data_IF_504104323464
#
_entry.id   IF_504104323464
#
_cell.length_a   1.000
_cell.length_b   1.000
_cell.length_c   1.000
_cell.angle_alpha   90.00
_cell.angle_beta   90.00
_cell.angle_gamma   90.00
#
_symmetry.space_group_name_H-M   'P 1'
#
loop_
_entity.id
_entity.type
_entity.pdbx_description
1 polymer ?
#
# COMPACT_ATOMS: atom_id res chain seq x y z
N UNK A 1 -25.43 11.85 20.22
CA UNK A 1 -24.11 12.85 19.67
C UNK A 1 -23.30 12.57 20.95
N UNK A 2 -23.33 12.63 22.54
CA UNK A 2 -22.29 12.63 23.29
C UNK A 2 -22.08 10.87 23.31
N UNK A 3 -22.58 9.78 23.23
CA UNK A 3 -22.48 8.69 23.20
C UNK A 3 -20.73 8.49 22.16
N UNK A 4 -21.48 8.40 20.75
CA UNK A 4 -20.41 8.66 19.72
C UNK A 4 -19.04 9.24 20.07
N UNK A 5 -19.12 10.19 20.66
CA UNK A 5 -17.81 11.48 20.97
C UNK A 5 -16.57 10.86 22.22
N UNK A 6 -17.54 10.31 23.14
CA UNK A 6 -17.03 9.37 24.29
C UNK A 6 -16.55 8.18 23.63
N UNK A 7 -16.90 7.60 22.51
CA UNK A 7 -16.17 6.37 21.97
C UNK A 7 -15.30 6.46 20.88
N UNK A 8 -15.32 7.85 20.06
CA UNK A 8 -14.32 8.36 19.70
C UNK A 8 -13.14 8.76 20.87
N UNK A 9 -13.02 9.73 21.26
CA UNK A 9 -12.34 9.82 22.91
C UNK A 9 -11.49 8.69 23.40
N UNK A 10 -12.60 7.89 23.51
CA UNK A 10 -11.61 6.14 23.25
C UNK A 10 -10.54 5.90 22.96
N UNK A 11 -11.23 5.95 21.84
CA UNK A 11 -10.56 5.05 20.32
C UNK A 11 -9.58 6.03 20.44
N UNK A 12 -9.01 7.45 20.35
CA UNK A 12 -7.66 8.25 20.15
C UNK A 12 -7.13 8.15 21.70
N UNK A 13 -7.62 8.05 22.56
CA UNK A 13 -6.82 7.63 23.70
C UNK A 13 -6.23 6.09 23.64
N UNK A 14 -6.73 4.83 22.85
CA UNK A 14 -6.13 3.80 22.80
C UNK A 14 -5.41 3.30 21.31
N UNK A 15 -4.74 4.90 20.45
CA UNK A 15 -4.14 5.09 19.90
C UNK A 15 -2.59 6.30 20.10
N UNK A 16 -3.09 6.36 21.61
CA UNK A 16 -2.16 7.42 21.80
C UNK A 16 -0.58 7.09 22.15
N UNK A 17 -0.46 5.99 22.09
CA UNK A 17 1.15 5.27 22.40
C UNK A 17 1.54 4.12 21.42
N UNK A 18 2.79 4.33 21.04
CA UNK A 18 3.73 4.49 20.82
C UNK A 18 3.53 4.57 19.04
N UNK A 19 2.96 4.94 18.19
CA UNK A 19 2.70 4.92 16.60
C UNK A 19 4.58 6.22 16.99
N UNK A 20 5.56 5.83 15.96
CA UNK A 20 6.40 6.75 15.86
C UNK A 20 5.70 7.76 14.86
N UNK A 21 5.66 8.79 15.00
CA UNK A 21 4.82 10.45 14.58
C UNK A 21 4.61 10.33 13.09
N UNK A 22 4.32 9.20 12.74
CA UNK A 22 3.94 9.02 11.03
C UNK A 22 2.52 9.89 10.95
N UNK A 23 1.49 9.28 12.13
CA UNK A 23 0.41 9.36 11.76
C UNK A 23 -0.14 10.77 12.86
N UNK A 24 -0.81 12.14 12.51
CA UNK A 24 -1.49 12.55 13.26
C UNK A 24 -2.89 12.08 13.28
N UNK A 25 -3.27 11.79 14.82
CA UNK A 25 -4.56 11.44 15.67
C UNK A 25 -5.82 11.38 14.24
N UNK A 26 -5.66 12.87 13.61
CA UNK A 26 -6.92 13.12 13.13
C UNK A 26 -6.99 12.54 11.71
N UNK A 27 -5.34 12.05 11.42
CA UNK A 27 -5.68 11.13 9.94
C UNK A 27 -6.31 10.43 9.94
N UNK A 28 -6.11 9.51 11.05
CA UNK A 28 -5.83 7.89 11.53
C UNK A 28 -7.58 7.99 11.67
N UNK A 29 -8.36 9.04 12.25
CA UNK A 29 -9.31 9.02 12.29
C UNK A 29 -10.06 9.66 11.06
N UNK A 30 -9.46 10.26 10.59
CA UNK A 30 -10.27 10.91 9.46
C UNK A 30 -10.34 9.38 7.86
N UNK A 31 -9.28 8.80 8.44
CA UNK A 31 -9.07 7.10 7.46
C UNK A 31 -10.10 6.26 8.06
N UNK A 32 -10.69 6.17 8.94
CA UNK A 32 -11.09 4.76 9.46
C UNK A 32 -13.09 5.06 9.54
N UNK A 33 -13.18 6.46 9.87
CA UNK A 33 -14.53 7.38 9.82
C UNK A 33 -15.25 8.25 8.98
N UNK A 34 -14.63 7.99 7.77
CA UNK A 34 -15.09 9.25 6.50
C UNK A 34 -14.05 8.65 5.87
N UNK A 35 -14.78 7.45 4.83
CA UNK A 35 -13.96 7.47 2.94
C UNK A 35 -14.68 8.90 2.66
N UNK A 36 -13.94 9.63 2.56
CA UNK A 36 -13.69 10.95 1.71
C UNK A 36 -13.49 10.45 0.45
N UNK A 37 -15.05 10.50 -0.32
CA UNK A 37 -14.89 9.80 -1.89
C UNK A 37 -14.55 10.76 -3.00
N UNK A 38 -12.74 11.21 -2.86
CA UNK A 38 -12.85 11.47 -3.95
C UNK A 38 -13.36 11.18 -5.59
N UNK A 39 -13.75 12.26 -6.30
CA UNK A 39 -14.40 11.81 -8.17
C UNK A 39 -13.84 13.23 -8.85
N UNK A 40 -13.87 12.96 -10.11
CA UNK A 40 -14.21 13.84 -10.82
C UNK A 40 -15.37 14.09 -11.89
N UNK A 41 -15.54 15.18 -11.80
CA UNK A 41 -17.15 15.60 -12.47
C UNK A 41 -16.86 16.45 -13.62
N UNK A 42 -17.07 16.30 -14.67
CA UNK A 42 -17.09 17.09 -15.89
C UNK A 42 -18.48 18.03 -15.61
N UNK A 43 -18.61 19.22 -16.04
CA UNK A 43 -19.84 20.25 -16.09
C UNK A 43 -19.66 20.97 -16.86
N UNK A 44 -21.00 21.22 -17.70
CA UNK A 44 -20.58 21.75 -19.15
C UNK A 44 -22.29 22.90 -18.45
N UNK A 45 -21.97 24.35 -18.82
CA UNK A 45 -22.74 25.45 -18.25
C UNK A 45 -22.73 26.55 -18.90
N UNK A 46 -23.40 27.49 -18.12
CA UNK A 46 -22.96 29.02 -18.30
C UNK A 46 -22.66 29.90 -17.33
N UNK A 47 -21.95 30.61 -16.99
CA UNK A 47 -21.56 31.36 -16.08
C UNK A 47 -21.36 30.88 -14.54
N UNK A 48 -21.05 29.13 -14.45
CA UNK A 48 -20.63 28.47 -13.04
C UNK A 48 -19.46 29.44 -12.87
N UNK A 49 -19.85 29.71 -11.27
CA UNK A 49 -19.01 29.99 -10.07
C UNK A 49 -17.73 29.46 -9.92
N UNK A 50 -16.52 30.24 -9.15
CA UNK A 50 -15.29 29.41 -8.61
C UNK A 50 -16.11 28.63 -6.96
N UNK A 51 -15.56 28.00 -6.58
CA UNK A 51 -15.59 27.91 -5.33
C UNK A 51 -13.91 27.27 -4.77
N UNK A 52 -13.71 27.08 -3.39
CA UNK A 52 -13.03 27.09 -3.27
C UNK A 52 -12.78 25.79 -1.96
N UNK A 53 -13.53 25.28 -2.44
CA UNK A 53 -14.13 23.62 -1.55
C UNK A 53 -13.57 22.45 -2.06
N UNK A 54 -13.63 22.43 -3.31
CA UNK A 54 -12.83 21.43 -4.18
C UNK A 54 -11.67 22.14 -5.38
N UNK A 55 -11.02 21.32 -6.32
CA UNK A 55 -10.35 21.64 -7.31
C UNK A 55 -11.45 22.24 -8.84
N UNK A 56 -11.21 22.86 -9.14
CA UNK A 56 -11.80 23.96 -10.63
C UNK A 56 -10.98 24.25 -11.32
N UNK A 57 -11.20 23.53 -12.30
CA UNK A 57 -10.48 23.45 -13.85
C UNK A 57 -11.23 23.60 -14.78
N UNK A 58 -10.79 25.02 -15.72
CA UNK A 58 -11.42 25.41 -16.76
C UNK A 58 -12.38 26.65 -16.63
N UNK A 59 -13.19 27.29 -17.64
CA UNK A 59 -14.08 28.32 -17.51
C UNK A 59 -15.57 28.56 -17.19
N UNK A 60 -16.23 29.43 -17.15
CA UNK A 60 -17.48 29.27 -16.50
C UNK A 60 -18.18 28.46 -17.65
N UNK A 61 -17.80 28.05 -18.30
CA UNK A 61 -18.90 27.38 -19.59
C UNK A 61 -18.43 25.81 -19.74
N UNK A 62 -17.47 25.38 -19.44
CA UNK A 62 -17.26 23.79 -18.86
C UNK A 62 -16.09 23.91 -17.66
N UNK A 63 -16.05 23.28 -16.74
CA UNK A 63 -15.64 22.76 -15.81
C UNK A 63 -15.20 21.21 -15.75
N UNK A 64 -14.10 20.94 -14.58
CA UNK A 64 -13.50 19.45 -14.21
C UNK A 64 -13.83 19.90 -12.30
N UNK A 65 -14.20 19.41 -12.10
CA UNK A 65 -14.49 19.23 -10.62
C UNK A 65 -13.69 18.45 -9.95
N UNK A 66 -12.93 18.98 -9.27
CA UNK A 66 -12.22 17.21 -8.51
C UNK A 66 -12.03 17.41 -7.18
N UNK A 67 -12.46 16.93 -6.27
CA UNK A 67 -12.78 16.45 -4.57
C UNK A 67 -13.68 15.55 -3.74
N UNK A 68 -13.97 16.00 -2.84
CA UNK A 68 -14.92 15.01 -2.30
C UNK A 68 -16.33 15.34 -2.81
N UNK A 69 -17.16 13.99 -2.59
CA UNK A 69 -18.35 13.76 -3.63
C UNK A 69 -19.35 15.06 -2.78
N UNK A 70 -19.53 15.14 -1.83
CA UNK A 70 -20.46 16.10 -0.52
C UNK A 70 -20.08 17.54 -1.16
N UNK A 71 -19.27 18.21 -1.04
CA UNK A 71 -18.90 19.52 -1.67
C UNK A 71 -19.17 19.54 -2.81
N UNK A 72 -19.02 18.77 -3.77
CA UNK A 72 -19.52 18.66 -5.08
C UNK A 72 -20.88 18.08 -5.29
N UNK A 73 -21.78 17.79 -4.77
CA UNK A 73 -23.07 17.10 -5.04
C UNK A 73 -23.71 18.66 -4.57
N UNK A 74 -23.10 19.79 -3.48
CA UNK A 74 -24.18 20.60 -2.85
C UNK A 74 -23.84 21.57 -3.65
N UNK A 75 -22.66 21.66 -4.54
CA UNK A 75 -22.40 23.13 -5.61
C UNK A 75 -22.75 22.43 -6.78
N UNK A 76 -23.58 21.50 -7.22
CA UNK A 76 -24.17 21.19 -8.64
C UNK A 76 -25.83 21.45 -8.23
N UNK A 77 -25.85 21.30 -7.30
CA UNK A 77 -27.43 21.55 -7.22
C UNK A 77 -27.87 22.68 -6.82
N UNK A 78 -26.79 23.23 -6.27
CA UNK A 78 -26.97 25.40 -5.66
C UNK A 78 -26.57 25.90 -7.27
N UNK A 79 -26.01 25.26 -8.39
CA UNK A 79 -25.90 26.00 -9.86
C UNK A 79 -27.25 25.02 -10.79
N UNK A 80 -27.68 24.68 -10.56
CA UNK A 80 -28.66 23.01 -11.17
C UNK A 80 -29.23 24.47 -12.48
N UNK A 81 -29.43 25.83 -12.17
CA UNK A 81 -30.26 26.41 -13.36
C UNK A 81 -29.18 26.60 -14.39
N UNK A 82 -28.34 26.85 -14.08
CA UNK A 82 -26.58 26.95 -15.05
C UNK A 82 -26.32 26.06 -15.60
N UNK A 83 -26.36 24.81 -15.31
CA UNK A 83 -25.94 23.55 -15.64
C UNK A 83 -26.68 22.98 -16.73
N UNK A 84 -25.90 22.37 -17.91
CA UNK A 84 -26.76 21.95 -19.16
C UNK A 84 -26.41 20.22 -19.18
N UNK A 85 -25.36 19.65 -18.46
CA UNK A 85 -24.88 18.36 -18.66
C UNK A 85 -23.66 18.58 -17.23
N UNK A 86 -23.73 17.32 -17.27
CA UNK A 86 -22.45 16.84 -16.35
C UNK A 86 -22.30 15.30 -16.65
N UNK A 87 -21.29 14.84 -16.83
CA UNK A 87 -20.38 12.98 -16.79
C UNK A 87 -19.60 13.48 -15.41
N UNK A 88 -19.54 11.95 -14.58
CA UNK A 88 -19.41 11.28 -13.84
C UNK A 88 -18.09 10.27 -13.76
N UNK A 89 -17.27 10.39 -13.53
CA UNK A 89 -15.84 9.29 -13.66
C UNK A 89 -16.02 8.52 -12.29
N UNK A 90 -17.14 7.50 -12.23
CA UNK A 90 -17.52 6.45 -11.25
C UNK A 90 -15.92 6.07 -11.11
N UNK A 91 -14.93 5.58 -11.96
CA UNK A 91 -13.92 4.34 -12.03
C UNK A 91 -12.72 5.03 -10.86
N UNK A 92 -12.95 6.47 -10.93
CA UNK A 92 -11.59 6.87 -10.18
C UNK A 92 -11.94 7.50 -8.56
N UNK A 93 -12.79 6.51 -7.90
CA UNK A 93 -13.18 6.28 -6.88
C UNK A 93 -11.91 6.01 -5.69
N UNK A 94 -11.46 7.06 -5.06
CA UNK A 94 -10.39 7.03 -4.51
C UNK A 94 -10.65 6.81 -2.56
N UNK A 95 -10.08 5.64 -2.12
CA UNK A 95 -10.47 6.10 -0.44
C UNK A 95 -10.21 7.41 0.13
N UNK A 96 -9.99 7.49 1.13
CA UNK A 96 -9.36 8.24 2.11
C UNK A 96 -7.45 8.35 2.27
N UNK A 97 -7.52 7.22 1.44
CA UNK A 97 -5.40 7.04 1.74
C UNK A 97 -5.14 7.20 0.18
N UNK A 98 -4.85 8.13 -0.55
CA UNK A 98 -4.87 8.23 -1.71
C UNK A 98 -3.48 7.55 -1.73
N UNK A 99 -3.11 7.56 -3.07
CA UNK A 99 -2.23 6.70 -3.74
C UNK A 99 -0.42 7.56 -3.66
N UNK A 100 0.74 6.55 -3.47
CA UNK A 100 1.57 6.89 -3.31
C UNK A 100 2.12 8.01 -4.80
N UNK A 101 2.90 9.30 -4.44
CA UNK A 101 3.36 10.17 -5.68
C UNK A 101 4.71 9.16 -6.04
N UNK A 102 4.90 8.66 -6.73
CA UNK A 102 5.92 8.08 -7.68
C UNK A 102 6.69 8.75 -8.47
N UNK A 103 7.16 10.06 -8.65
CA UNK A 103 6.95 10.86 -9.72
C UNK A 103 8.79 10.71 -9.59
N UNK A 104 8.77 11.02 -8.00
CA UNK A 104 10.08 11.40 -7.70
C UNK A 104 11.05 10.13 -6.97
N UNK A 105 10.53 8.77 -7.05
CA UNK A 105 11.41 7.24 -6.87
C UNK A 105 12.15 6.92 -7.92
N UNK A 106 13.02 6.38 -7.36
CA UNK A 106 14.42 5.82 -8.34
C UNK A 106 14.18 4.24 -8.31
N UNK A 107 13.32 3.97 -8.59
CA UNK A 107 13.10 2.54 -8.25
C UNK A 107 11.66 2.19 -9.91
N UNK A 108 11.90 0.55 -10.64
CA UNK A 108 11.30 0.45 -11.80
C UNK A 108 10.01 0.17 -10.98
N UNK A 109 8.39 0.76 -11.52
CA UNK A 109 7.52 0.55 -11.24
C UNK A 109 6.67 -0.08 -12.22
N UNK A 110 5.68 -0.58 -12.81
CA UNK A 110 5.48 -1.41 -13.55
C UNK A 110 4.04 -1.01 -14.07
N UNK A 111 3.54 -0.46 -14.80
CA UNK A 111 1.68 0.10 -15.33
C UNK A 111 1.15 -1.26 -14.30
N UNK A 112 -0.09 -0.52 -13.43
CA UNK A 112 -0.71 -1.81 -12.96
C UNK A 112 -0.28 -2.40 -11.31
N UNK A 113 0.74 -1.64 -11.04
CA UNK A 113 0.82 -1.90 -9.48
C UNK A 113 0.36 -1.09 -8.63
N UNK A 114 -0.37 -1.27 -7.41
CA UNK A 114 -1.17 -0.56 -6.49
C UNK A 114 -0.24 -0.14 -5.09
N UNK A 115 0.07 0.86 -5.27
CA UNK A 115 0.61 1.33 -3.67
C UNK A 115 -0.01 2.26 -3.98
N UNK A 116 -0.56 2.07 -2.30
CA UNK A 116 -0.82 3.29 -1.18
C UNK A 116 0.04 4.08 -0.78
N UNK A 117 -0.10 5.41 -0.06
CA UNK A 117 0.77 6.91 0.07
C UNK A 117 1.07 6.17 1.94
N UNK A 118 2.46 6.60 1.69
CA UNK A 118 3.06 6.46 3.22
C UNK A 118 4.25 5.05 2.83
N UNK A 119 4.07 4.84 2.02
CA UNK A 119 5.09 3.76 1.50
C UNK A 119 6.22 4.34 1.50
N UNK A 120 7.52 3.61 1.47
CA UNK A 120 8.80 4.15 1.28
C UNK A 120 9.25 2.76 0.17
N UNK A 121 10.08 3.21 -0.93
CA UNK A 121 10.71 2.72 -1.86
C UNK A 121 12.43 2.50 -2.16
N UNK A 122 13.29 1.90 -1.59
CA UNK A 122 14.05 2.77 -1.70
C UNK A 122 14.70 2.53 -3.80
N UNK A 123 16.03 3.25 -3.69
CA UNK A 123 16.79 3.23 -4.95
C UNK A 123 16.92 1.44 -5.58
N UNK A 124 16.55 1.70 -7.27
CA UNK A 124 16.74 0.54 -7.80
C UNK A 124 15.81 -1.20 -7.23
N UNK A 125 14.61 -0.43 -6.58
CA UNK A 125 13.75 -1.61 -5.87
C UNK A 125 13.02 -1.37 -7.63
N UNK A 126 11.88 -2.80 -7.74
CA UNK A 126 11.54 -3.33 -8.70
C UNK A 126 10.34 -3.66 -8.42
N UNK A 127 8.99 -2.78 -8.76
CA UNK A 127 7.61 -3.58 -8.15
C UNK A 127 6.94 -4.04 -9.32
N UNK A 128 6.80 -5.13 -9.84
CA UNK A 128 5.81 -5.50 -10.87
C UNK A 128 4.31 -5.58 -11.28
N UNK A 129 3.77 -5.22 -12.07
CA UNK A 129 2.84 -5.25 -12.62
C UNK A 129 1.64 -6.17 -11.30
N UNK A 130 0.59 -5.31 -10.83
CA UNK A 130 -0.52 -6.20 -10.45
C UNK A 130 0.28 -6.44 -8.86
N UNK A 131 1.08 -5.60 -8.60
CA UNK A 131 1.75 -5.73 -6.94
C UNK A 131 0.71 -4.69 -6.32
N UNK A 132 0.61 -5.22 -4.88
CA UNK A 132 -0.25 -4.12 -4.09
C UNK A 132 0.76 -4.12 -2.52
N UNK A 133 1.17 -2.86 -2.53
CA UNK A 133 1.32 -2.60 -1.22
C UNK A 133 0.47 -1.20 -0.32
N UNK A 134 0.59 -1.88 0.65
CA UNK A 134 -0.54 -1.14 1.24
C UNK A 134 0.38 -0.13 2.24
N UNK A 135 -0.40 0.64 3.15
CA UNK A 135 0.12 1.94 3.62
C UNK A 135 1.21 1.86 4.63
N UNK A 136 2.47 2.25 4.69
CA UNK A 136 3.13 1.89 5.82
C UNK A 136 4.52 0.98 4.93
N UNK A 137 4.30 0.28 4.16
CA UNK A 137 5.30 -0.31 3.75
C UNK A 137 6.58 -0.05 3.28
N UNK A 138 7.37 -0.37 3.36
CA UNK A 138 8.79 -0.29 3.68
C UNK A 138 9.39 -1.26 2.33
N UNK A 139 9.90 -0.93 1.36
CA UNK A 139 10.98 -1.84 -0.13
C UNK A 139 12.32 -1.23 0.17
N UNK A 140 13.17 -2.40 0.87
CA UNK A 140 14.77 -1.73 0.81
C UNK A 140 15.15 -2.03 -0.81
N UNK A 141 16.73 -1.27 -0.57
CA UNK A 141 17.60 -1.33 -1.90
C UNK A 141 17.53 -2.91 -2.66
N UNK A 142 17.36 -2.27 -4.30
CA UNK A 142 17.23 -3.38 -5.13
C UNK A 142 16.59 -4.93 -4.64
N UNK A 143 15.72 -4.57 -4.30
CA UNK A 143 14.46 -5.54 -3.78
C UNK A 143 13.49 -5.50 -5.08
N UNK A 144 13.03 -6.89 -5.28
CA UNK A 144 11.70 -7.17 -6.61
C UNK A 144 10.65 -7.64 -5.74
N UNK A 145 9.73 -6.55 -5.71
CA UNK A 145 8.43 -7.39 -5.74
C UNK A 145 7.73 -8.17 -6.69
N UNK A 146 7.26 -8.96 -7.24
CA UNK A 146 6.87 -9.58 -8.23
C UNK A 146 5.78 -9.31 -8.39
N UNK A 147 4.73 -9.91 -9.25
CA UNK A 147 3.68 -9.84 -9.96
C UNK A 147 2.50 -10.43 -9.41
N UNK A 148 1.67 -9.88 -9.03
CA UNK A 148 0.54 -9.67 -8.14
C UNK A 148 0.88 -9.67 -6.86
N UNK A 149 1.78 -9.61 -5.82
CA UNK A 149 2.27 -10.07 -4.96
C UNK A 149 1.72 -8.94 -3.50
N UNK A 150 1.07 -9.43 -2.98
CA UNK A 150 0.20 -8.38 -2.03
C UNK A 150 1.13 -8.10 -0.25
N UNK A 151 1.30 -7.29 -0.29
CA UNK A 151 2.18 -6.54 0.89
C UNK A 151 0.69 -5.74 2.02
N UNK A 152 0.59 -6.57 3.03
CA UNK A 152 -0.28 -6.30 3.90
C UNK A 152 0.86 -4.48 4.62
N UNK A 153 -0.16 -4.05 5.57
CA UNK A 153 0.05 -2.37 6.38
C UNK A 153 1.47 -2.79 7.18
N UNK A 154 1.83 -2.04 6.60
CA UNK A 154 3.57 -2.02 7.49
C UNK A 154 4.61 -3.09 7.52
N UNK A 155 3.84 -3.67 6.52
CA UNK A 155 5.09 -4.61 6.22
C UNK A 155 6.68 -4.12 5.96
N UNK A 156 7.85 -4.81 6.39
CA UNK A 156 9.33 -4.36 6.12
C UNK A 156 10.00 -5.23 5.15
N UNK A 157 10.45 -5.03 4.15
CA UNK A 157 11.51 -6.25 2.98
C UNK A 157 12.56 -5.25 2.93
N UNK A 158 13.31 -6.05 3.35
CA UNK A 158 15.17 -5.38 3.37
C UNK A 158 15.58 -5.37 2.01
N UNK A 159 16.78 -5.20 1.98
CA UNK A 159 17.34 -5.08 0.79
C UNK A 159 17.94 -6.50 -0.07
N UNK A 160 17.86 -6.14 -1.83
CA UNK A 160 18.18 -7.61 -2.27
C UNK A 160 17.36 -8.47 -1.91
N UNK A 161 16.26 -8.39 -1.66
CA UNK A 161 15.13 -9.51 -1.40
C UNK A 161 14.04 -9.64 -2.90
N UNK A 162 13.64 -10.75 -3.01
CA UNK A 162 12.62 -11.11 -3.35
C UNK A 162 11.32 -11.66 -2.94
N UNK A 163 10.63 -10.98 -3.44
CA UNK A 163 9.08 -11.82 -2.76
C UNK A 163 8.20 -11.87 -4.54
N UNK A 164 8.22 -13.29 -4.45
CA UNK A 164 7.78 -14.04 -5.49
C UNK A 164 5.94 -13.48 -6.11
N UNK A 165 5.69 -13.76 -7.56
CA UNK A 165 4.75 -14.02 -7.83
C UNK A 165 4.06 -14.40 -7.18
N UNK A 166 2.61 -13.79 -6.73
CA UNK A 166 1.27 -14.23 -5.81
C UNK A 166 1.94 -14.06 -4.10
N UNK A 167 2.65 -14.15 -4.04
CA UNK A 167 3.21 -14.21 -2.56
C UNK A 167 2.37 -13.23 -1.38
N UNK A 168 2.06 -13.71 -0.40
CA UNK A 168 1.40 -12.73 -0.13
C UNK A 168 2.00 -12.67 1.70
N UNK A 169 2.06 -11.42 1.81
CA UNK A 169 3.13 -10.69 3.29
C UNK A 169 1.80 -9.89 4.27
N UNK A 170 1.52 -10.97 5.12
CA UNK A 170 0.45 -10.34 6.15
C UNK A 170 0.32 -8.96 6.74
N UNK A 171 -0.63 -8.05 6.58
CA UNK A 171 -0.27 -6.97 7.21
C UNK A 171 -0.55 -6.78 8.71
N UNK A 172 -0.44 -5.90 9.62
CA UNK A 172 -1.03 -5.55 10.78
C UNK A 172 -1.25 -3.96 10.98
N UNK A 173 -2.24 -3.41 11.15
CA UNK A 173 -2.53 -2.39 11.62
C UNK A 173 -3.57 -2.38 12.75
N UNK A 174 -4.08 -3.08 13.14
CA UNK A 174 -4.37 -3.48 14.36
C UNK A 174 -4.53 -5.02 15.29
N UNK A 175 -3.63 -4.80 16.25
CA UNK A 175 -3.22 -3.54 17.23
C UNK A 175 -2.11 -3.41 16.84
N UNK A 176 -2.17 -1.69 16.94
CA UNK A 176 -0.94 -0.65 16.99
C UNK A 176 0.34 -0.97 17.39
N UNK A 177 0.72 -2.26 18.48
CA UNK A 177 1.29 -2.67 19.06
C UNK A 177 1.86 -4.26 18.02
N UNK A 178 1.00 -4.81 17.37
CA UNK A 178 1.43 -5.90 16.63
C UNK A 178 2.52 -5.68 16.04
N UNK A 179 3.58 -6.67 15.68
CA UNK A 179 4.35 -6.71 14.96
C UNK A 179 4.03 -7.35 13.48
N UNK A 180 4.61 -6.26 12.61
CA UNK A 180 4.12 -6.51 11.04
C UNK A 180 5.50 -7.60 10.59
N UNK A 181 4.88 -8.08 9.40
CA UNK A 181 6.28 -9.07 8.80
C UNK A 181 7.56 -8.34 8.06
N UNK A 182 8.13 -8.69 8.44
CA UNK A 182 9.82 -8.47 8.74
C UNK A 182 10.44 -9.75 7.98
N UNK A 183 11.10 -9.13 6.79
CA UNK A 183 11.51 -10.08 5.64
C UNK A 183 13.44 -9.12 6.31
N UNK A 184 14.52 -9.57 6.44
CA UNK A 184 15.56 -9.56 6.55
C UNK A 184 16.30 -9.37 4.99
N UNK A 185 17.22 -8.59 4.88
CA UNK A 185 18.29 -8.96 3.82
C UNK A 185 17.97 -9.64 2.72
N UNK A 186 18.26 -10.35 1.69
CA UNK A 186 18.59 -10.93 0.76
C UNK A 186 17.78 -12.51 0.87
N UNK A 187 16.59 -12.27 2.06
CA UNK A 187 15.60 -12.81 1.62
C UNK A 187 15.11 -13.47 0.21
N UNK A 188 14.42 -14.37 0.14
CA UNK A 188 13.83 -15.17 -1.35
C UNK A 188 12.42 -15.97 -0.58
N UNK A 189 10.76 -15.30 -1.02
CA UNK A 189 9.88 -15.73 -1.21
C UNK A 189 9.58 -16.43 -2.00
N UNK A 190 9.32 -17.66 -2.51
CA UNK A 190 8.82 -18.31 -3.16
C UNK A 190 7.48 -17.31 -3.68
N UNK A 191 7.06 -17.98 -4.98
CA UNK A 191 5.55 -17.72 -5.84
C UNK A 191 4.45 -18.47 -4.71
N UNK A 192 3.53 -17.79 -4.77
CA UNK A 192 2.45 -18.29 -3.96
C UNK A 192 2.38 -18.32 -2.41
N UNK A 193 3.64 -18.14 -1.68
CA UNK A 193 4.00 -18.35 -0.42
C UNK A 193 3.01 -17.16 0.32
N UNK A 194 2.65 -17.78 1.62
CA UNK A 194 2.24 -16.88 2.77
C UNK A 194 2.86 -16.83 3.65
N UNK A 195 3.16 -15.12 4.49
CA UNK A 195 3.91 -15.22 5.42
C UNK A 195 2.87 -14.64 6.52
N UNK A 196 2.67 -15.14 7.85
CA UNK A 196 1.50 -14.19 8.59
C UNK A 196 2.47 -13.43 9.26
N UNK A 197 1.30 -12.67 9.73
CA UNK A 197 1.33 -11.30 10.92
C UNK A 197 2.47 -11.41 11.95
N UNK A 198 3.44 -10.66 12.37
CA UNK A 198 4.41 -10.90 13.34
C UNK A 198 5.43 -11.54 13.02
N UNK A 199 5.49 -12.47 12.01
CA UNK A 199 6.85 -13.97 11.51
C UNK A 199 7.75 -12.66 11.25
N UNK A 200 9.07 -13.15 11.45
CA UNK A 200 10.33 -12.50 10.84
C UNK A 200 11.28 -13.38 10.28
N UNK A 201 11.38 -13.15 8.80
CA UNK A 201 12.49 -14.10 8.03
C UNK A 201 13.63 -13.74 8.05
N UNK A 202 14.53 -14.19 8.82
CA UNK A 202 15.89 -13.84 8.72
C UNK A 202 16.65 -14.17 7.65
N UNK A 203 17.65 -13.04 7.55
CA UNK A 203 18.69 -12.87 6.82
C UNK A 203 19.02 -13.97 5.56
N UNK A 204 18.83 -13.58 4.66
CA UNK A 204 19.23 -14.41 3.56
C UNK A 204 18.56 -15.95 3.27
N UNK A 205 17.73 -16.21 4.38
CA UNK A 205 16.46 -17.44 4.41
C UNK A 205 15.44 -17.38 3.04
N UNK A 206 15.18 -18.71 3.09
CA UNK A 206 14.43 -19.10 1.19
C UNK A 206 13.28 -19.33 1.80
N UNK A 207 11.98 -19.43 1.55
CA UNK A 207 10.77 -19.59 1.46
C UNK A 207 10.19 -20.25 0.25
N UNK A 208 9.92 -21.69 0.36
CA UNK A 208 9.48 -22.33 -1.05
C UNK A 208 8.43 -21.92 -1.30
N UNK A 209 7.89 -22.06 -2.90
CA UNK A 209 7.10 -22.04 -3.44
C UNK A 209 5.62 -22.70 -3.07
N UNK A 210 4.21 -21.90 -2.44
CA UNK A 210 3.28 -22.46 -2.14
C UNK A 210 3.04 -22.81 -0.68
N UNK A 211 4.18 -22.23 0.39
CA UNK A 211 4.36 -22.35 1.63
C UNK A 211 3.60 -21.36 2.54
N UNK A 212 3.42 -21.88 3.90
CA UNK A 212 2.34 -21.11 4.44
C UNK A 212 3.35 -21.39 5.63
N UNK A 213 4.01 -19.95 6.32
CA UNK A 213 4.75 -19.75 7.36
C UNK A 213 4.23 -19.30 8.17
N UNK A 214 4.08 -20.26 9.53
CA UNK A 214 3.51 -19.66 10.60
C UNK A 214 4.52 -18.87 11.96
N UNK A 215 5.77 -19.16 11.82
CA UNK A 215 6.84 -18.81 12.57
C UNK A 215 7.74 -18.12 12.12
N UNK A 216 8.74 -17.50 12.94
CA UNK A 216 10.45 -17.04 12.57
C UNK A 216 11.11 -18.34 11.78
N UNK A 217 11.52 -17.29 10.79
CA UNK A 217 12.46 -18.42 10.00
C UNK A 217 14.27 -17.98 10.23
N UNK A 218 15.00 -19.14 10.20
CA UNK A 218 16.44 -18.53 11.14
C UNK A 218 17.10 -17.97 9.54
N UNK A 219 18.19 -17.47 9.84
CA UNK A 219 19.02 -16.59 8.79
C UNK A 219 19.00 -17.88 8.06
N UNK A 220 20.00 -17.62 6.55
CA UNK A 220 20.45 -18.80 6.20
C UNK A 220 19.14 -20.29 5.57
N UNK A 221 18.26 -20.55 6.53
CA UNK A 221 17.74 -21.67 6.47
C UNK A 221 16.59 -21.39 5.34
N UNK A 222 16.16 -23.02 4.85
CA UNK A 222 15.08 -22.90 3.75
C UNK A 222 14.19 -23.53 4.72
N UNK A 223 12.81 -23.08 4.26
CA UNK A 223 11.71 -23.74 4.77
C UNK A 223 10.86 -24.14 3.71
N UNK A 224 10.32 -25.19 3.91
CA UNK A 224 9.01 -25.25 2.77
C UNK A 224 8.25 -25.96 3.32
N UNK A 225 6.98 -26.38 2.75
CA UNK A 225 4.99 -26.72 2.50
C UNK A 225 3.72 -25.87 3.66
N UNK A 226 2.74 -26.43 4.01
CA UNK A 226 2.09 -25.96 4.83
C UNK A 226 1.17 -26.84 5.83
N UNK A 227 2.07 -26.30 7.18
CA UNK A 227 2.38 -25.21 7.38
C UNK A 227 3.68 -25.78 6.99
N UNK A 228 4.89 -24.47 6.83
CA UNK A 228 5.82 -24.59 6.35
C UNK A 228 7.41 -25.52 7.67
N UNK A 229 8.12 -26.01 7.34
CA UNK A 229 8.99 -26.69 7.88
C UNK A 229 10.35 -26.17 8.01
N UNK A 230 11.49 -26.27 8.47
CA UNK A 230 12.98 -26.17 8.01
C UNK A 230 13.38 -27.24 7.24
N UNK A 231 13.37 -27.20 6.37
CA UNK A 231 13.97 -28.33 4.74
C UNK A 231 15.22 -28.56 5.26
N UNK A 232 15.90 -27.07 5.10
CA UNK A 232 17.85 -27.44 5.42
C UNK A 232 17.93 -26.57 6.13
N UNK A 233 18.38 -26.24 7.65
CA UNK A 233 19.64 -25.12 8.21
C UNK A 233 20.16 -24.16 7.76
N UNK A 234 21.18 -24.32 6.46
CA UNK A 234 21.85 -23.77 6.10
C UNK A 234 21.26 -24.17 4.40
N UNK A 235 21.63 -22.83 3.42
CA UNK A 235 21.44 -23.02 2.12
C UNK A 235 22.68 -23.89 1.87
N UNK A 236 22.40 -25.11 0.78
CA UNK A 236 23.43 -25.48 0.36
C UNK A 236 23.97 -25.19 -1.17
N UNK A 237 24.98 -25.47 -2.18
CA UNK A 237 25.94 -24.59 -3.00
C UNK A 237 24.68 -24.49 -3.97
N UNK A 238 24.09 -26.17 -4.36
CA UNK A 238 23.00 -25.57 -5.36
C UNK A 238 21.41 -24.95 -4.94
N UNK A 239 21.40 -24.44 -3.53
CA UNK A 239 20.37 -23.46 -3.27
C UNK A 239 20.91 -22.20 -3.50
N UNK A 240 21.96 -22.06 -3.79
CA UNK A 240 22.42 -20.73 -3.92
C UNK A 240 22.75 -20.47 -5.00
N UNK A 241 22.48 -21.37 -5.78
CA UNK A 241 23.01 -21.28 -7.58
C UNK A 241 21.37 -20.67 -8.09
N UNK A 242 20.67 -21.78 -7.12
CA UNK A 242 18.88 -21.33 -7.38
C UNK A 242 18.27 -20.22 -7.07
N UNK A 243 18.96 -19.74 -6.12
CA UNK A 243 18.17 -18.60 -5.45
C UNK A 243 18.77 -17.40 -5.81
N UNK A 244 19.95 -17.09 -6.44
CA UNK A 244 21.05 -16.16 -7.26
C UNK A 244 20.28 -15.10 -7.40
N UNK A 245 19.84 -13.75 -6.90
CA UNK A 245 19.69 -13.02 -7.92
C UNK A 245 20.40 -12.33 -9.05
N UNK A 246 19.37 -11.94 -10.20
CA UNK A 246 20.30 -11.23 -11.77
C UNK A 246 20.54 -10.16 -11.36
N UNK A 247 21.01 -9.56 -10.76
CA UNK A 247 21.56 -7.94 -11.02
C UNK A 247 21.18 -6.89 -12.17
N UNK A 248 21.26 -7.37 -12.96
CA UNK A 248 21.01 -6.73 -14.47
C UNK A 248 19.05 -6.64 -14.79
N UNK A 249 18.39 -7.56 -13.86
CA UNK A 249 17.39 -7.07 -14.02
C UNK A 249 16.58 -5.65 -12.92
N UNK A 250 17.46 -5.37 -11.77
CA UNK A 250 16.79 -4.36 -11.27
C UNK A 250 18.00 -2.84 -11.87
N UNK A 251 18.55 -2.73 -12.56
CA UNK A 251 19.44 -2.12 -13.55
C UNK A 251 17.58 -0.97 -14.37
N UNK A 252 17.78 0.31 -13.59
CA UNK A 252 17.06 1.28 -13.94
C UNK A 252 17.70 1.77 -15.40
#
# INVERSE_FOLDING_TARGET
>A
SDKFMNLMDGFAAAFASPFPSFYPPDFLVGVLCGAALRLAVYVKGKNLPESDEFHIFGDGSSLILIGDIEPIQIYLEKNKARIQDTYWEHDRRNSAIPMLDITHINARIEPGAIIRDHVTIENNAVIMMGAILNIGVKIGESTMIDMGAVLGGRVEVGKRCHVGAGAVLAGVIEPPSASPVILEDDVLIGANAVVVEGVRIGKGAVVGAGSIVLNDVPAGAVVAGNPARVIKAEKTKETKEKTQLIDDLRKI
#
